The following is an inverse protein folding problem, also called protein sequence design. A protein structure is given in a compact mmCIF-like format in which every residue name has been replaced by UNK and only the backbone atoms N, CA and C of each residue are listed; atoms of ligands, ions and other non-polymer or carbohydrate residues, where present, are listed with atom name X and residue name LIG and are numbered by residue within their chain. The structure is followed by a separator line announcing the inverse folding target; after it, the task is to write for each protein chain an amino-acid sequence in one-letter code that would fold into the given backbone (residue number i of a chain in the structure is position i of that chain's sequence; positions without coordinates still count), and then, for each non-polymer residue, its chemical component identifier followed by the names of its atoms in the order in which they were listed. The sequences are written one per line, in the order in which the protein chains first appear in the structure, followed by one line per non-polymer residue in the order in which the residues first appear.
data_IF_806738121991
#
_entry.id   IF_806738121991
#
_cell.length_a   1.000
_cell.length_b   1.000
_cell.length_c   1.000
_cell.angle_alpha   90.00
_cell.angle_beta   90.00
_cell.angle_gamma   90.00
#
_symmetry.space_group_name_H-M   'P 1'
#
loop_
_entity.id
_entity.type
_entity.pdbx_description
1 polymer ?
#
# COMPACT_ATOMS: atom_id res chain seq x y z
N UNK A 1 -2.34 1.76 -16.92
CA UNK A 1 -2.37 0.10 -16.46
C UNK A 1 -0.92 -0.07 -15.80
N UNK A 2 -1.24 -0.87 -14.69
CA UNK A 2 -0.15 -1.51 -13.84
C UNK A 2 0.95 -2.28 -14.55
N UNK A 3 2.33 -1.74 -15.17
CA UNK A 3 2.79 -2.86 -15.71
C UNK A 3 3.10 -3.87 -14.79
N UNK A 4 2.59 -4.28 -14.26
CA UNK A 4 2.72 -5.45 -13.16
C UNK A 4 3.11 -6.86 -13.87
N UNK A 5 4.51 -7.60 -14.07
CA UNK A 5 4.45 -9.30 -14.42
C UNK A 5 3.39 -10.01 -13.87
N UNK A 6 2.75 -10.88 -14.22
CA UNK A 6 1.67 -11.79 -13.58
C UNK A 6 2.39 -12.65 -13.04
N UNK A 7 3.74 -12.97 -12.47
CA UNK A 7 4.22 -13.96 -11.95
C UNK A 7 4.78 -13.24 -10.64
N UNK A 8 4.31 -11.44 -10.43
CA UNK A 8 4.63 -10.93 -9.09
C UNK A 8 3.05 -11.05 -8.61
N UNK A 9 1.90 -11.38 -9.47
CA UNK A 9 1.01 -10.73 -8.52
C UNK A 9 0.41 -11.17 -7.32
N UNK A 10 1.18 -12.50 -6.95
CA UNK A 10 0.34 -13.16 -5.31
C UNK A 10 1.58 -12.55 -4.11
N UNK A 11 2.65 -11.89 -5.19
CA UNK A 11 3.32 -11.96 -4.43
C UNK A 11 2.62 -9.78 -3.56
N UNK A 12 2.35 -9.37 -4.93
CA UNK A 12 1.50 -8.24 -4.63
C UNK A 12 0.30 -8.05 -3.88
N UNK A 13 -0.48 -9.13 -3.91
CA UNK A 13 -1.41 -9.24 -2.72
C UNK A 13 -0.89 -9.51 -1.69
N UNK A 14 0.33 -10.51 -0.96
CA UNK A 14 0.69 -10.29 -0.09
C UNK A 14 1.41 -9.08 0.57
N UNK A 15 1.87 -8.27 -0.23
CA UNK A 15 2.52 -7.25 0.49
C UNK A 15 1.47 -6.36 0.47
N UNK A 16 0.22 -6.00 -0.49
CA UNK A 16 -0.58 -5.20 -0.10
C UNK A 16 -1.55 -5.49 1.30
N UNK A 17 -1.75 -6.59 1.68
CA UNK A 17 -2.20 -7.24 2.56
C UNK A 17 -1.75 -7.15 4.02
N UNK A 18 -0.48 -6.76 4.08
CA UNK A 18 0.65 -6.70 4.96
C UNK A 18 1.02 -5.39 5.23
N UNK A 19 -0.09 -4.66 4.78
CA UNK A 19 -0.14 -2.86 4.83
C UNK A 19 1.00 -2.31 4.12
N UNK A 20 1.55 -2.96 3.13
CA UNK A 20 2.47 -2.05 2.50
C UNK A 20 1.86 -1.09 1.33
N UNK A 21 2.21 0.09 1.65
CA UNK A 21 1.45 0.81 0.45
C UNK A 21 1.52 0.18 -1.15
N UNK A 22 0.55 0.88 -1.89
CA UNK A 22 0.77 0.46 -3.40
C UNK A 22 1.54 1.04 -4.45
N UNK A 23 2.38 2.44 -4.11
CA UNK A 23 3.66 2.46 -4.44
C UNK A 23 4.98 1.92 -4.08
N UNK A 24 4.84 1.21 -2.61
CA UNK A 24 5.97 0.21 -2.35
C UNK A 24 5.43 -0.88 -3.35
N UNK A 25 4.59 -1.53 -3.28
CA UNK A 25 4.14 -2.94 -4.00
C UNK A 25 4.82 -2.74 -5.28
N UNK A 26 4.51 -1.87 -6.22
CA UNK A 26 5.18 -1.76 -7.44
C UNK A 26 6.41 -1.33 -7.54
N UNK A 27 7.16 -1.12 -6.38
CA UNK A 27 8.69 -1.12 -6.11
C UNK A 27 8.88 -2.13 -6.43
N UNK A 28 8.44 -2.92 -5.47
CA UNK A 28 9.05 -4.42 -5.06
C UNK A 28 8.08 -5.52 -6.49
N UNK A 29 7.48 -5.54 -6.96
CA UNK A 29 6.93 -5.91 -8.11
C UNK A 29 8.21 -5.35 -9.46
N UNK A 30 8.74 -4.64 -9.40
CA UNK A 30 9.94 -4.30 -10.74
C UNK A 30 9.70 -2.91 -11.09
N UNK A 31 8.93 -2.36 -11.01
CA UNK A 31 7.54 -0.98 -12.33
C UNK A 31 8.71 -0.35 -12.05
N UNK A 32 8.90 -0.32 -13.46
CA UNK A 32 10.73 0.69 -13.83
C UNK A 32 9.75 2.04 -14.32
N UNK A 33 8.46 1.99 -14.46
CA UNK A 33 7.79 3.09 -15.85
C UNK A 33 8.02 4.04 -14.44
N UNK A 34 8.12 5.51 -14.55
CA UNK A 34 8.10 6.27 -13.48
C UNK A 34 6.48 6.88 -13.65
N UNK A 35 5.44 6.70 -14.70
CA UNK A 35 4.23 6.73 -14.69
C UNK A 35 3.39 6.84 -13.47
N UNK A 36 3.22 5.68 -13.35
CA UNK A 36 2.37 5.12 -12.25
C UNK A 36 3.35 5.58 -10.51
N UNK A 37 4.25 6.16 -10.22
CA UNK A 37 4.50 6.55 -9.23
C UNK A 37 4.09 7.99 -9.28
N UNK A 38 3.98 8.64 -10.46
CA UNK A 38 3.51 10.28 -10.14
C UNK A 38 2.18 10.70 -9.90
N UNK A 39 0.76 9.33 -10.21
CA UNK A 39 -0.27 9.73 -10.16
C UNK A 39 -0.95 9.84 -8.23
N UNK A 40 -2.35 10.33 -8.49
CA UNK A 40 -2.53 10.58 -6.69
C UNK A 40 -2.26 9.12 -6.44
N UNK A 41 -2.13 9.06 -4.79
CA UNK A 41 -2.02 8.30 -4.37
C UNK A 41 -3.39 7.10 -4.15
N UNK A 42 -4.53 7.61 -4.34
CA UNK A 42 -5.50 7.26 -4.23
C UNK A 42 -5.98 6.12 -5.86
N UNK A 43 -5.47 6.57 -6.54
CA UNK A 43 -5.92 6.34 -8.23
C UNK A 43 -4.41 5.37 -8.19
N UNK A 44 -3.65 5.33 -7.73
CA UNK A 44 -2.94 4.17 -7.42
C UNK A 44 -3.18 2.58 -6.95
N UNK A 45 -3.87 3.34 -5.87
CA UNK A 45 -4.24 2.34 -5.07
C UNK A 45 -5.42 1.23 -5.54
N UNK A 46 -6.67 2.19 -6.12
CA UNK A 46 -7.26 1.96 -7.13
C UNK A 46 -6.63 0.87 -8.21
N UNK A 47 -6.41 1.73 -8.94
CA UNK A 47 -5.61 0.29 -9.87
C UNK A 47 -5.24 -0.55 -9.62
N UNK A 48 -4.17 -0.69 -8.18
CA UNK A 48 -3.58 -2.10 -8.17
C UNK A 48 -4.92 -2.42 -7.46
N UNK A 49 -5.74 -2.09 -6.61
CA UNK A 49 -6.67 -3.43 -6.30
C UNK A 49 -7.41 -3.74 -7.37
N UNK A 50 -7.93 -3.04 -8.30
CA UNK A 50 -8.51 -3.49 -9.44
C UNK A 50 -7.58 -4.63 -10.05
N UNK A 51 -6.28 -4.22 -10.57
CA UNK A 51 -5.53 -5.29 -11.12
C UNK A 51 -5.77 -6.85 -10.78
N UNK A 52 -5.86 -6.63 -9.03
CA UNK A 52 -5.17 -7.54 -8.07
C UNK A 52 -6.71 -8.70 -8.21
N UNK A 53 -7.80 -7.69 -8.05
CA UNK A 53 -9.19 -8.23 -8.25
C UNK A 53 -9.55 -8.89 -9.78
N UNK A 54 -8.74 -8.89 -10.87
CA UNK A 54 -9.26 -9.55 -12.33
C UNK A 54 -8.76 -11.21 -12.25
N UNK A 55 -8.60 -11.52 -10.86
CA UNK A 55 -7.79 -13.07 -10.99
C UNK A 55 -8.34 -14.09 -10.70
N UNK A 56 -9.71 -13.84 -10.06
CA UNK A 56 -10.67 -14.68 -9.22
C UNK A 56 -11.45 -15.12 -10.42
N UNK A 57 -11.12 -16.19 -11.55
CA UNK A 57 -12.42 -16.85 -12.09
C UNK A 57 -12.97 -17.94 -10.83
N UNK A 58 -14.38 -17.40 -10.33
CA UNK A 58 -15.25 -18.14 -9.36
C UNK A 58 -14.82 -19.85 -8.78
N UNK A 59 -15.01 -19.53 -7.50
CA UNK A 59 -14.96 -20.72 -6.89
C UNK A 59 -16.45 -20.85 -6.74
N UNK A 60 -17.50 -21.12 -7.30
CA UNK A 60 -18.55 -21.18 -6.73
C UNK A 60 -18.91 -22.32 -5.68
N UNK A 61 -19.54 -21.83 -4.64
CA UNK A 61 -20.45 -22.62 -3.59
C UNK A 61 -19.94 -23.05 -2.99
N UNK A 62 -19.38 -23.44 -1.79
CA UNK A 62 -20.81 -24.05 -0.61
C UNK A 62 -20.39 -23.42 0.91
N UNK A 63 -21.50 -22.47 1.02
CA UNK A 63 -21.11 -21.87 2.30
C UNK A 63 -22.85 -22.42 2.78
N UNK A 64 -23.20 -23.35 3.99
CA UNK A 64 -24.41 -23.21 4.84
C UNK A 64 -25.28 -22.52 5.21
N UNK A 65 -26.55 -22.25 5.31
CA UNK A 65 -27.42 -20.58 5.06
C UNK A 65 -26.82 -20.68 7.05
N UNK A 66 -26.76 -18.99 6.96
CA UNK A 66 -26.69 -18.83 8.18
C UNK A 66 -28.25 -18.51 8.80
N UNK A 67 -28.54 -19.56 10.03
CA UNK A 67 -30.08 -18.85 10.65
C UNK A 67 -29.57 -17.34 11.31
N UNK A 68 -30.50 -16.50 11.47
CA UNK A 68 -30.79 -15.96 12.26
C UNK A 68 -31.72 -16.61 13.46
N UNK A 69 -30.57 -16.15 14.65
CA UNK A 69 -31.12 -15.93 16.04
C UNK A 69 -31.14 -14.79 16.41
N UNK A 70 -32.15 -13.49 16.32
CA UNK A 70 -32.66 -12.26 17.23
C UNK A 70 -32.56 -12.64 18.56
N UNK A 71 -31.31 -12.13 19.66
CA UNK A 71 -32.03 -11.61 21.10
C UNK A 71 -30.90 -10.44 21.60
N UNK A 72 -31.62 -9.33 22.26
CA UNK A 72 -31.39 -7.94 22.64
C UNK A 72 -31.40 -8.93 24.18
N UNK A 73 -29.94 -7.98 24.76
CA UNK A 73 -30.44 -7.69 26.26
C UNK A 73 -29.00 -6.91 26.42
N UNK A 74 -28.85 -5.92 27.15
CA UNK A 74 -28.08 -4.52 27.91
C UNK A 74 -27.62 -4.92 28.92
N UNK A 75 -26.37 -4.01 28.95
CA UNK A 75 -26.00 -2.74 29.91
C UNK A 75 -24.53 -2.50 29.87
N UNK A 76 -24.43 -1.65 29.24
CA UNK A 76 -23.05 0.22 30.15
C UNK A 76 -21.91 -0.35 30.11
N UNK A 77 -21.02 1.42 30.07
CA UNK A 77 -20.11 1.70 29.94
C UNK A 77 -18.80 1.51 29.73
N UNK A 78 -17.51 2.47 28.97
CA UNK A 78 -18.14 3.84 29.04
C UNK A 78 -16.38 4.14 28.37
N UNK A 79 -16.63 5.15 27.12
CA UNK A 79 -15.53 6.09 26.52
C UNK A 79 -14.33 5.42 25.95
N UNK A 80 -14.53 5.67 25.04
CA UNK A 80 -13.27 6.95 24.24
C UNK A 80 -13.68 7.54 23.07
N UNK A 81 -13.84 9.07 22.98
CA UNK A 81 -13.60 9.96 21.71
C UNK A 81 -14.51 9.88 20.12
N UNK A 82 -15.26 10.60 20.67
CA UNK A 82 -15.90 10.87 19.18
C UNK A 82 -15.16 11.90 18.32
N UNK A 83 -14.32 11.44 17.12
CA UNK A 83 -14.21 11.90 16.38
C UNK A 83 -14.81 12.72 15.03
N UNK A 84 -16.16 13.18 14.90
CA UNK A 84 -16.50 13.15 13.84
C UNK A 84 -16.46 14.26 12.96
N UNK A 85 -15.73 13.57 11.72
CA UNK A 85 -15.61 14.38 10.58
C UNK A 85 -15.92 13.65 9.68
N UNK A 86 -17.05 14.28 9.10
CA UNK A 86 -17.73 14.41 7.47
C UNK A 86 -16.52 14.44 6.14
N UNK A 87 -15.87 13.29 5.84
CA UNK A 87 -16.10 12.91 4.59
C UNK A 87 -15.26 12.16 4.20
N UNK A 88 -15.18 11.48 3.08
CA UNK A 88 -15.60 9.94 3.12
C UNK A 88 -13.31 9.81 2.45
N UNK A 89 -13.12 10.35 3.43
CA UNK A 89 -11.33 9.64 3.53
C UNK A 89 -11.14 8.63 4.25
N UNK A 90 -11.55 7.40 2.96
CA UNK A 90 -10.90 5.99 3.84
C UNK A 90 -9.69 6.40 4.59
N UNK A 91 -9.66 6.44 5.87
CA UNK A 91 -8.14 6.36 6.94
C UNK A 91 -7.14 5.18 6.26
N UNK A 92 -5.92 5.88 5.17
CA UNK A 92 -4.73 5.40 4.38
C UNK A 92 -3.82 4.82 5.59
N UNK A 93 -3.77 3.79 6.05
CA UNK A 93 -3.06 2.80 7.41
C UNK A 93 -1.60 3.44 6.82
N UNK A 94 -0.43 3.97 7.71
CA UNK A 94 0.48 4.21 7.51
C UNK A 94 1.46 2.86 7.06
N UNK A 95 1.94 3.14 5.67
CA UNK A 95 3.10 2.20 5.26
C UNK A 95 3.57 1.37 6.04
N UNK A 96 3.79 0.13 6.25
CA UNK A 96 4.77 -1.14 7.16
C UNK A 96 6.29 -0.66 6.36
N UNK A 97 6.49 -0.48 5.47
CA UNK A 97 7.62 -0.70 4.64
C UNK A 97 8.21 0.62 4.68
N UNK A 98 7.96 1.77 3.94
CA UNK A 98 8.45 3.41 3.82
C UNK A 98 7.90 4.08 4.93
N UNK A 99 7.15 4.07 6.30
CA UNK A 99 6.42 4.89 7.01
C UNK A 99 6.29 6.31 6.37
N UNK A 100 5.60 5.99 5.45
CA UNK A 100 4.48 7.23 4.94
C UNK A 100 5.50 7.76 4.01
N UNK A 101 6.30 7.86 3.47
CA UNK A 101 7.60 8.34 2.47
C UNK A 101 7.00 8.71 1.38
N UNK A 102 6.42 7.05 0.79
CA UNK A 102 5.68 7.03 -1.11
C UNK A 102 3.96 7.45 -0.79
N UNK A 103 4.12 7.85 0.39
CA UNK A 103 2.31 7.79 0.52
C UNK A 103 2.23 9.77 0.61
N UNK A 104 1.77 10.24 1.85
CA UNK A 104 1.79 11.46 1.73
C UNK A 104 2.71 12.82 1.92
N UNK A 105 3.54 12.15 2.27
CA UNK A 105 5.04 12.84 1.60
C UNK A 105 5.73 13.14 0.23
N UNK A 106 4.98 12.41 -0.59
CA UNK A 106 5.43 12.28 -1.62
C UNK A 106 4.11 13.15 -2.65
N UNK A 107 2.78 13.33 -1.88
CA UNK A 107 1.96 14.10 -2.49
C UNK A 107 1.95 15.43 -2.57
N UNK A 108 0.97 16.28 -3.94
CA UNK A 108 1.59 17.69 -3.85
C UNK A 108 1.39 18.36 -2.79
N UNK A 109 0.42 18.27 -1.23
CA UNK A 109 0.20 19.08 -0.48
C UNK A 109 1.57 19.11 0.03
N UNK A 110 1.77 18.04 0.72
CA UNK A 110 3.71 18.16 1.20
C UNK A 110 4.64 18.81 0.15
N UNK A 111 4.96 18.52 -0.87
CA UNK A 111 5.66 18.93 -1.74
C UNK A 111 5.42 20.35 -1.85
N UNK A 112 4.30 21.11 -1.88
CA UNK A 112 3.62 22.49 -1.97
C UNK A 112 4.37 23.59 -0.58
N UNK A 113 4.03 22.96 1.02
CA UNK A 113 4.32 23.11 1.92
C UNK A 113 6.25 23.30 2.23
N UNK A 114 6.81 22.16 1.33
CA UNK A 114 8.20 22.34 1.42
C UNK A 114 8.66 23.86 0.45
N UNK A 115 7.91 23.63 -0.79
CA UNK A 115 8.43 25.08 -1.61
C UNK A 115 7.55 26.50 -1.07
N UNK A 116 6.88 26.22 0.06
CA UNK A 116 6.66 27.62 0.70
C UNK A 116 7.65 28.14 1.57
N UNK A 117 8.14 26.94 2.16
CA UNK A 117 9.30 27.41 3.42
C UNK A 117 10.56 28.08 2.18
N UNK A 118 10.89 27.14 1.06
CA UNK A 118 11.95 27.70 0.67
C UNK A 118 12.01 28.73 0.28
N UNK A 119 10.75 29.17 -0.83
CA UNK A 119 10.48 30.60 -1.15
C UNK A 119 10.45 31.10 -0.28
N UNK A 120 10.06 31.41 1.11
CA UNK A 120 9.90 32.47 2.49
C UNK A 120 11.33 32.53 2.68
N UNK A 121 12.23 31.75 2.75
CA UNK A 121 13.72 31.94 3.04
C UNK A 121 14.30 33.13 2.57
N UNK A 122 14.17 33.51 1.26
CA UNK A 122 14.96 34.76 0.39
C UNK A 122 15.99 34.59 0.16
N UNK A 123 16.06 33.16 -0.28
CA UNK A 123 17.17 32.86 -1.60
C UNK A 123 16.79 33.41 -3.21
N UNK A 124 17.78 33.75 -3.92
CA UNK A 124 17.76 34.20 -5.23
C UNK A 124 17.90 32.24 -5.97
N UNK A 125 17.11 31.79 -6.28
CA UNK A 125 16.92 30.50 -6.87
C UNK A 125 16.98 30.70 -8.26
N UNK A 126 18.31 29.89 -9.18
CA UNK A 126 18.08 29.76 -10.65
C UNK A 126 17.91 28.22 -10.92
N UNK A 127 18.65 27.46 -9.77
CA UNK A 127 18.27 26.08 -9.94
C UNK A 127 18.35 25.33 -8.54
N UNK A 128 18.11 24.31 -7.96
CA UNK A 128 18.05 23.73 -7.07
C UNK A 128 18.91 22.10 -7.25
N UNK A 129 19.40 21.40 -5.48
CA UNK A 129 19.72 20.26 -5.78
C UNK A 129 18.58 19.53 -4.59
N UNK A 130 17.74 18.80 -4.69
CA UNK A 130 16.87 18.31 -3.65
C UNK A 130 17.86 17.20 -2.88
N UNK A 131 18.05 17.34 -1.88
CA UNK A 131 18.40 16.14 -0.90
C UNK A 131 17.84 15.38 0.09
N UNK A 132 17.56 14.35 0.12
CA UNK A 132 16.45 13.67 1.07
C UNK A 132 17.49 12.21 1.74
N UNK A 133 17.41 13.11 3.32
CA UNK A 133 17.48 11.83 4.13
C UNK A 133 16.44 11.11 4.67
N UNK A 134 16.87 10.01 4.84
CA UNK A 134 15.66 8.82 5.05
C UNK A 134 16.21 7.88 6.58
N UNK A 135 14.75 7.73 7.33
CA UNK A 135 15.42 7.17 8.23
C UNK A 135 16.15 6.16 8.73
N UNK A 136 17.04 5.58 8.78
CA UNK A 136 18.05 4.58 8.76
C UNK A 136 17.61 3.34 9.16
N UNK A 137 16.23 3.17 9.57
CA UNK A 137 15.46 2.08 10.21
C UNK A 137 14.89 1.69 9.13
N UNK A 138 14.78 2.25 7.71
CA UNK A 138 13.93 2.02 6.96
C UNK A 138 14.52 0.86 5.70
N UNK A 139 16.25 0.84 5.81
CA UNK A 139 17.12 -0.11 5.57
C UNK A 139 16.81 -1.56 6.20
N UNK A 140 16.10 -1.64 7.40
CA UNK A 140 15.94 -2.97 8.07
C UNK A 140 15.24 -3.39 7.39
N UNK A 141 13.57 -2.59 7.52
CA UNK A 141 12.36 -3.03 6.96
C UNK A 141 12.26 -3.11 5.33
N UNK A 142 14.11 -3.05 4.47
CA UNK A 142 13.59 -3.02 3.03
C UNK A 142 14.19 -4.27 2.97
N UNK A 143 15.40 -4.85 3.60
CA UNK A 143 16.19 -6.02 3.85
C UNK A 143 14.98 -7.34 4.12
N UNK A 144 13.99 -6.59 5.30
CA UNK A 144 13.43 -7.74 5.67
C UNK A 144 11.87 -8.29 4.54
N UNK A 145 11.94 -7.43 3.91
CA UNK A 145 10.74 -7.40 2.63
C UNK A 145 11.49 -8.12 1.99
N UNK A 146 12.31 -7.65 1.79
CA UNK A 146 13.11 -8.37 0.57
C UNK A 146 13.30 -9.70 0.61
N UNK A 147 13.72 -10.30 2.13
CA UNK A 147 13.91 -11.71 2.03
C UNK A 147 12.25 -12.28 2.46
N UNK A 148 11.43 -11.98 2.79
CA UNK A 148 10.12 -12.67 2.32
C UNK A 148 9.38 -12.60 1.30
N UNK A 149 9.62 -11.75 0.12
CA UNK A 149 10.10 -11.36 -1.30
C UNK A 149 10.19 -12.28 -2.03
N UNK A 150 11.63 -13.17 -1.69
CA UNK A 150 12.16 -14.09 -2.07
C UNK A 150 11.69 -15.48 -1.43
N UNK A 151 11.55 -15.80 -0.31
CA UNK A 151 10.78 -16.40 0.08
C UNK A 151 9.19 -17.26 -0.22
N UNK A 152 8.65 -16.24 -0.40
CA UNK A 152 7.35 -15.94 -0.82
C UNK A 152 7.52 -16.94 -2.83
N UNK A 153 8.50 -16.45 -3.38
CA UNK A 153 8.31 -16.42 -4.82
C UNK A 153 8.62 -18.04 -4.92
N UNK A 154 10.14 -18.34 -3.95
CA UNK A 154 10.45 -19.41 -3.85
C UNK A 154 9.60 -20.93 -3.74
N UNK A 155 8.65 -20.32 -2.77
CA UNK A 155 7.45 -21.26 -1.78
C UNK A 155 6.20 -21.05 -2.98
N UNK A 156 6.00 -20.12 -3.83
CA UNK A 156 5.11 -20.42 -4.82
C UNK A 156 5.41 -21.24 -6.16
N UNK A 157 7.01 -21.05 -6.25
CA UNK A 157 7.32 -22.13 -7.42
C UNK A 157 7.52 -23.18 -7.05
N UNK A 158 7.47 -23.84 -5.77
CA UNK A 158 7.61 -25.18 -5.00
C UNK A 158 6.29 -25.74 -5.14
N UNK A 159 5.28 -25.17 -4.38
CA UNK A 159 3.99 -25.22 -4.34
C UNK A 159 3.31 -25.58 -5.87
N UNK A 160 3.83 -25.00 -7.04
CA UNK A 160 3.45 -25.04 -8.32
C UNK A 160 4.28 -26.60 -8.92
N UNK A 161 5.61 -26.77 -8.47
CA UNK A 161 5.69 -27.93 -9.08
C UNK A 161 5.32 -29.60 -8.13
N UNK A 162 5.03 -28.90 -6.82
CA UNK A 162 4.59 -30.21 -6.40
C UNK A 162 2.97 -30.73 -6.27
N UNK A 163 2.35 -29.18 -7.35
CA UNK A 163 0.94 -29.94 -7.40
C UNK A 163 0.74 -30.14 -9.09
N UNK A 164 1.57 -30.51 -9.31
CA UNK A 164 2.09 -31.51 -10.86
C UNK A 164 2.96 -32.36 -10.35
N UNK A 165 2.43 -32.93 -9.45
CA UNK A 165 2.99 -34.87 -9.14
C UNK A 165 2.04 -35.00 -8.77
#
# INVERSE_FOLDING_TARGET
MLLIEEKYRSVAQLLLSSGTCSRCVLRFCRVGSPAPYRLPYKEVTNELQKYLSQGDPAGENDAPPSKKVKLEDTTSNEHVGNSEDVNGSQVVGICTLCLGILQQFCEPEFIKKVFVKINSAGYELKDFVFSVSLPAQLSVREVKFYLIFISCIAVTRLNFLTTWF
#
